data_IF_963932840559
#
_entry.id   IF_963932840559
#
_cell.length_a   1.000
_cell.length_b   1.000
_cell.length_c   1.000
_cell.angle_alpha   90.00
_cell.angle_beta   90.00
_cell.angle_gamma   90.00
#
_symmetry.space_group_name_H-M   'P 1'
#
loop_
_entity.id
_entity.type
_entity.pdbx_description
1 polymer ?
#
# COMPACT_ATOMS: atom_id res chain seq x y z
N UNK A 1 -41.02 22.35 -4.42
CA UNK A 1 -40.06 23.59 -4.99
C UNK A 1 -40.55 25.47 -4.14
N UNK A 2 -40.32 25.22 -3.07
CA UNK A 2 -40.62 26.85 -2.34
C UNK A 2 -39.83 27.77 -3.47
N UNK A 3 -38.97 27.51 -4.05
CA UNK A 3 -38.24 28.93 -4.71
C UNK A 3 -38.85 29.97 -5.65
N UNK A 4 -40.64 29.76 -5.21
CA UNK A 4 -41.22 31.09 -5.87
C UNK A 4 -42.36 31.80 -5.19
N UNK A 5 -41.66 31.82 -3.65
CA UNK A 5 -42.16 32.69 -2.97
C UNK A 5 -41.34 34.13 -2.56
N UNK A 6 -41.62 35.01 -4.08
CA UNK A 6 -40.94 36.45 -3.67
C UNK A 6 -41.13 36.72 -4.74
N UNK A 7 -42.01 36.68 -6.38
CA UNK A 7 -41.90 37.12 -7.28
C UNK A 7 -40.51 37.52 -8.23
N UNK A 8 -39.79 37.21 -7.44
CA UNK A 8 -38.31 36.81 -7.88
C UNK A 8 -38.01 36.32 -9.00
N UNK A 9 -37.16 36.59 -9.98
CA UNK A 9 -36.65 35.67 -11.00
C UNK A 9 -36.15 34.29 -10.74
N UNK A 10 -36.57 32.65 -10.77
CA UNK A 10 -35.70 31.83 -10.41
C UNK A 10 -34.39 31.76 -11.13
N UNK A 11 -34.27 32.39 -12.14
CA UNK A 11 -32.65 32.31 -12.57
C UNK A 11 -31.80 32.90 -12.24
N UNK A 12 -32.50 34.53 -11.58
CA UNK A 12 -31.16 35.64 -10.94
C UNK A 12 -31.03 35.10 -9.44
N UNK A 13 -31.66 34.17 -8.65
CA UNK A 13 -31.67 33.91 -7.41
C UNK A 13 -30.42 32.61 -7.61
N UNK A 14 -30.77 31.86 -8.51
CA UNK A 14 -29.87 30.42 -9.08
C UNK A 14 -28.53 31.58 -9.03
N UNK A 15 -28.75 32.07 -10.47
CA UNK A 15 -26.96 32.50 -10.58
C UNK A 15 -26.43 33.35 -9.23
N UNK A 16 -27.00 34.29 -8.34
CA UNK A 16 -26.52 34.66 -6.99
C UNK A 16 -26.07 33.50 -6.17
N UNK A 17 -27.13 32.82 -5.96
CA UNK A 17 -26.98 31.63 -4.98
C UNK A 17 -25.67 30.94 -5.42
N UNK A 18 -25.39 30.67 -6.90
CA UNK A 18 -24.31 29.77 -7.87
C UNK A 18 -22.65 30.82 -7.40
N UNK A 19 -23.14 32.14 -7.58
CA UNK A 19 -21.86 32.79 -7.29
C UNK A 19 -21.35 33.14 -6.22
N UNK A 20 -22.28 33.04 -5.12
CA UNK A 20 -22.09 32.56 -3.38
C UNK A 20 -21.24 32.04 -3.32
N UNK A 21 -21.72 30.39 -3.65
CA UNK A 21 -21.13 28.81 -3.72
C UNK A 21 -19.78 29.07 -4.32
N UNK A 22 -19.56 29.95 -5.56
CA UNK A 22 -18.22 29.36 -6.05
C UNK A 22 -17.28 30.72 -5.54
N UNK A 23 -17.47 31.52 -4.78
CA UNK A 23 -16.77 32.54 -3.98
C UNK A 23 -16.09 31.76 -2.75
N UNK A 24 -17.24 31.38 -2.01
CA UNK A 24 -16.58 30.29 -0.94
C UNK A 24 -15.64 28.60 -1.46
N UNK A 25 -16.21 28.51 -2.31
CA UNK A 25 -15.41 27.23 -3.36
C UNK A 25 -13.65 28.03 -3.86
N UNK A 26 -13.86 28.88 -4.16
CA UNK A 26 -12.19 30.06 -4.45
C UNK A 26 -11.50 30.01 -3.40
N UNK A 27 -12.21 30.52 -2.27
CA UNK A 27 -11.94 30.72 -1.06
C UNK A 27 -11.23 29.46 -0.20
N UNK A 28 -12.07 28.57 0.00
CA UNK A 28 -11.39 26.70 0.45
C UNK A 28 -10.26 26.43 -0.50
N UNK A 29 -10.20 26.91 -1.65
CA UNK A 29 -9.01 25.97 -2.89
C UNK A 29 -8.02 26.92 -2.30
N UNK A 30 -8.14 28.07 -2.07
CA UNK A 30 -6.98 28.89 -1.64
C UNK A 30 -6.40 28.73 -0.27
N UNK A 31 -7.45 28.33 0.81
CA UNK A 31 -6.68 28.02 1.82
C UNK A 31 -6.05 26.40 1.88
N UNK A 32 -6.41 25.63 1.10
CA UNK A 32 -5.70 24.17 0.90
C UNK A 32 -4.91 24.31 0.09
N UNK A 33 -4.56 25.19 -0.94
CA UNK A 33 -3.06 25.27 -1.44
C UNK A 33 -2.39 25.75 -0.15
N UNK A 34 -2.36 27.16 0.29
CA UNK A 34 -1.64 27.70 1.52
C UNK A 34 -1.33 26.59 2.58
N UNK A 35 -2.53 25.89 3.08
CA UNK A 35 -1.96 25.24 4.03
C UNK A 35 -1.37 24.21 3.34
N UNK A 36 -1.34 23.35 2.14
CA UNK A 36 -0.51 22.23 1.73
C UNK A 36 1.02 22.88 1.43
N UNK A 37 1.53 23.97 0.75
CA UNK A 37 2.68 24.53 0.41
C UNK A 37 3.04 24.89 1.87
N UNK A 38 2.17 24.91 2.97
CA UNK A 38 3.27 25.28 4.45
C UNK A 38 3.48 24.20 4.66
N UNK A 39 2.53 23.02 5.06
CA UNK A 39 2.96 22.08 5.90
C UNK A 39 3.92 21.30 5.24
N UNK A 40 4.03 21.44 3.51
CA UNK A 40 5.00 20.33 3.07
C UNK A 40 6.47 20.65 3.48
N UNK A 41 6.58 19.87 4.43
CA UNK A 41 8.31 19.55 4.21
C UNK A 41 9.05 19.01 3.83
N UNK A 42 9.88 19.56 3.36
CA UNK A 42 10.85 19.23 2.12
C UNK A 42 12.42 18.56 2.80
N UNK A 43 12.73 17.47 3.57
CA UNK A 43 13.23 17.13 3.82
C UNK A 43 15.05 17.28 2.99
N UNK A 44 15.79 17.85 3.28
CA UNK A 44 16.95 17.74 2.55
C UNK A 44 17.23 16.40 2.65
N UNK A 45 18.42 16.38 1.70
CA UNK A 45 18.91 14.74 1.11
C UNK A 45 19.77 14.24 2.21
N UNK A 46 20.00 15.26 3.08
CA UNK A 46 20.81 15.06 4.78
C UNK A 46 20.10 14.34 5.69
N UNK A 47 18.66 14.87 5.89
CA UNK A 47 17.58 14.34 6.79
C UNK A 47 17.20 13.19 6.11
N UNK A 48 17.04 12.60 5.43
CA UNK A 48 16.91 11.21 4.53
C UNK A 48 17.69 10.66 4.91
N UNK A 49 19.16 10.29 4.98
CA UNK A 49 20.05 9.84 5.01
C UNK A 49 20.43 9.99 6.84
N UNK A 50 20.18 10.50 7.51
CA UNK A 50 20.07 10.51 9.32
C UNK A 50 18.69 9.84 9.57
N UNK A 51 17.81 10.04 9.29
CA UNK A 51 16.92 8.81 9.58
C UNK A 51 16.89 7.62 8.88
N UNK A 52 17.51 7.30 8.05
CA UNK A 52 17.64 6.05 7.50
C UNK A 52 18.59 5.16 8.56
N UNK A 53 19.64 6.13 8.46
CA UNK A 53 21.09 5.27 9.19
C UNK A 53 20.91 5.37 11.15
N UNK A 54 19.67 6.61 11.58
CA UNK A 54 18.99 6.29 12.82
C UNK A 54 18.08 4.74 12.35
N UNK A 55 17.20 4.65 11.92
CA UNK A 55 16.16 3.43 11.38
C UNK A 55 17.36 1.99 11.44
N UNK A 56 18.36 2.24 10.74
CA UNK A 56 19.47 1.27 10.68
C UNK A 56 19.84 0.93 11.69
N UNK A 57 19.78 1.61 13.15
CA UNK A 57 21.05 1.22 14.17
C UNK A 57 19.70 1.29 15.09
N UNK A 58 18.53 1.79 14.85
CA UNK A 58 17.49 1.03 15.97
C UNK A 58 16.74 -0.02 15.55
N UNK A 59 16.86 -0.51 14.15
CA UNK A 59 16.91 -2.40 14.37
C UNK A 59 17.58 -3.21 14.91
N UNK A 60 17.42 -3.92 15.94
CA UNK A 60 17.69 -4.67 16.85
C UNK A 60 18.32 -6.43 15.77
N UNK A 61 19.62 -6.33 16.17
CA UNK A 61 20.63 -7.25 15.47
C UNK A 61 19.74 -8.57 16.07
N UNK A 62 18.83 -8.93 15.50
CA UNK A 62 18.36 -10.05 16.23
C UNK A 62 17.36 -10.64 14.43
N UNK A 63 18.24 -11.65 14.27
CA UNK A 63 18.48 -13.18 14.03
C UNK A 63 19.85 -13.44 12.93
N UNK A 64 20.67 -13.50 13.79
CA UNK A 64 21.69 -14.50 13.99
C UNK A 64 21.30 -15.41 15.01
N UNK A 65 19.71 -16.06 14.37
CA UNK A 65 19.43 -17.40 14.49
C UNK A 65 19.91 -19.10 14.71
N UNK A 66 21.45 -18.63 16.10
CA UNK A 66 22.30 -19.86 16.01
C UNK A 66 21.33 -20.61 16.96
N UNK A 67 20.18 -21.51 16.50
CA UNK A 67 19.64 -21.97 17.09
C UNK A 67 20.69 -23.45 17.20
N UNK A 68 20.54 -24.16 18.73
CA UNK A 68 21.28 -25.44 18.91
C UNK A 68 20.39 -26.56 19.02
N UNK A 69 19.42 -26.35 17.44
CA UNK A 69 18.59 -27.51 17.24
C UNK A 69 18.99 -27.84 16.20
N UNK A 70 19.87 -27.68 15.28
CA UNK A 70 20.55 -28.59 14.38
C UNK A 70 21.16 -29.57 14.75
N UNK A 71 21.83 -29.63 16.55
CA UNK A 71 22.35 -31.26 16.61
C UNK A 71 21.31 -32.19 16.55
N UNK A 72 19.74 -32.07 17.45
CA UNK A 72 19.09 -32.96 17.35
C UNK A 72 18.59 -33.83 15.86
N UNK A 73 18.92 -32.74 14.88
CA UNK A 73 17.91 -33.49 13.68
C UNK A 73 19.06 -34.88 12.87
N UNK A 74 20.34 -34.67 13.56
CA UNK A 74 21.34 -35.82 13.11
C UNK A 74 21.12 -37.28 13.31
N UNK A 75 20.06 -37.27 13.98
CA UNK A 75 19.73 -38.74 14.66
C UNK A 75 18.23 -39.00 14.62
N UNK A 76 17.55 -38.54 14.48
CA UNK A 76 15.87 -38.62 14.72
C UNK A 76 15.36 -39.01 12.89
N UNK A 77 16.29 -39.06 12.01
CA UNK A 77 15.04 -39.17 10.47
C UNK A 77 15.56 -40.83 10.14
N UNK A 78 15.90 -41.41 11.11
CA UNK A 78 15.60 -43.25 11.12
C UNK A 78 14.86 -44.17 11.86
N UNK A 79 13.84 -43.24 11.86
CA UNK A 79 12.61 -44.29 12.43
C UNK A 79 11.36 -43.87 12.86
N UNK A 80 11.11 -42.59 12.18
CA UNK A 80 9.27 -42.08 11.91
C UNK A 80 9.00 -42.89 10.54
N UNK A 81 9.30 -43.68 9.75
CA UNK A 81 7.97 -44.39 8.86
C UNK A 81 6.63 -44.51 9.70
N UNK A 82 5.69 -44.55 9.21
CA UNK A 82 4.61 -44.90 9.58
C UNK A 82 3.84 -44.37 11.13
N UNK A 83 2.55 -43.76 10.51
CA UNK A 83 1.49 -43.82 11.03
C UNK A 83 1.36 -42.32 11.39
N UNK A 84 0.20 -41.28 10.29
CA UNK A 84 -0.15 -40.16 11.26
C UNK A 84 -1.15 -39.95 9.32
N UNK A 85 -2.33 -40.19 9.74
CA UNK A 85 -3.53 -40.00 8.26
C UNK A 85 -3.80 -39.17 9.74
N UNK A 86 -4.11 -38.11 9.11
CA UNK A 86 -5.85 -37.19 9.66
C UNK A 86 -5.68 -35.73 8.46
N UNK A 87 -6.82 -35.33 7.95
CA UNK A 87 -7.15 -34.74 6.90
C UNK A 87 -7.26 -33.41 7.85
N UNK A 88 -6.83 -32.46 7.21
CA UNK A 88 -6.83 -31.15 6.64
C UNK A 88 -6.01 -30.41 5.41
N UNK A 89 -6.60 -30.64 4.28
CA UNK A 89 -5.67 -30.34 2.85
C UNK A 89 -5.26 -28.79 2.63
N UNK A 90 -4.46 -28.29 3.62
CA UNK A 90 -3.89 -27.17 3.23
C UNK A 90 -3.58 -27.64 1.73
N UNK A 91 -3.85 -27.07 0.46
CA UNK A 91 -2.91 -27.22 -0.88
C UNK A 91 -1.61 -26.41 -0.52
N UNK A 92 -0.77 -27.48 -0.54
CA UNK A 92 0.75 -26.60 -0.14
C UNK A 92 1.29 -26.59 -1.73
N UNK A 93 0.80 -25.66 -2.54
CA UNK A 93 1.33 -25.01 -4.17
C UNK A 93 2.90 -25.54 -4.57
N UNK A 94 2.90 -26.39 -5.39
CA UNK A 94 4.10 -27.21 -5.82
C UNK A 94 4.64 -25.71 -6.29
N UNK A 95 4.14 -24.64 -7.06
CA UNK A 95 5.25 -23.99 -7.53
C UNK A 95 5.02 -22.71 -6.58
N UNK A 96 6.30 -22.17 -6.55
CA UNK A 96 6.55 -20.67 -5.68
C UNK A 96 5.27 -19.65 -6.72
N UNK A 97 5.34 -18.84 -5.68
CA UNK A 97 4.45 -17.35 -6.02
C UNK A 97 5.25 -16.48 -6.87
N UNK A 98 4.68 -16.23 -7.98
CA UNK A 98 5.62 -15.31 -8.70
C UNK A 98 5.69 -14.02 -8.13
N UNK A 99 6.43 -13.47 -7.84
CA UNK A 99 6.08 -11.51 -7.99
C UNK A 99 5.80 -11.16 -8.83
N UNK A 100 5.10 -9.81 -8.86
CA UNK A 100 4.55 -8.87 -9.58
C UNK A 100 5.83 -8.57 -10.45
N UNK A 101 6.97 -8.31 -10.37
CA UNK A 101 8.15 -7.61 -11.04
C UNK A 101 8.96 -9.11 -11.66
N UNK A 102 9.02 -9.96 -11.17
CA UNK A 102 9.63 -11.28 -11.77
C UNK A 102 9.28 -11.58 -12.95
N UNK A 103 10.50 -12.25 -14.24
CA UNK A 103 9.95 -12.85 -15.13
C UNK A 103 8.61 -13.33 -15.13
N UNK A 104 7.85 -13.26 -15.96
CA UNK A 104 6.33 -14.14 -16.19
C UNK A 104 6.46 -15.41 -16.97
N UNK A 105 6.19 -16.34 -15.67
CA UNK A 105 6.36 -17.98 -16.41
C UNK A 105 5.63 -18.45 -17.47
N UNK A 106 5.25 -17.71 -18.37
CA UNK A 106 4.40 -17.51 -19.48
C UNK A 106 5.20 -18.04 -20.75
N UNK A 107 6.76 -17.47 -19.97
CA UNK A 107 7.70 -17.56 -21.11
C UNK A 107 7.80 -16.45 -22.25
N UNK A 108 7.28 -15.17 -21.62
CA UNK A 108 6.97 -14.17 -22.81
C UNK A 108 8.39 -13.42 -22.40
N UNK A 109 9.35 -13.41 -21.50
CA UNK A 109 10.61 -12.46 -21.59
C UNK A 109 9.94 -11.24 -20.26
N UNK A 110 8.51 -11.00 -20.52
CA UNK A 110 8.02 -9.82 -19.48
C UNK A 110 7.93 -9.57 -18.53
N UNK A 111 7.96 -9.06 -17.45
CA UNK A 111 7.59 -8.70 -16.06
C UNK A 111 6.20 -9.30 -15.76
N UNK A 112 5.92 -10.35 -14.90
CA UNK A 112 4.03 -10.27 -14.19
C UNK A 112 3.70 -9.79 -14.45
N UNK A 113 3.69 -8.49 -14.13
CA UNK A 113 2.67 -7.34 -14.16
C UNK A 113 2.82 -6.48 -15.49
N UNK A 114 3.09 -6.82 -16.18
CA UNK A 114 3.07 -6.24 -17.49
C UNK A 114 2.69 -7.84 -18.36
N UNK A 115 2.45 -8.76 -18.22
CA UNK A 115 1.65 -9.70 -18.72
C UNK A 115 0.83 -10.37 -18.29
N UNK A 116 0.84 -11.48 -17.27
CA UNK A 116 -0.33 -12.58 -16.90
C UNK A 116 -0.34 -11.55 -15.93
N UNK A 117 -0.38 -10.95 -15.26
CA UNK A 117 -0.70 -10.06 -14.14
C UNK A 117 -1.24 -8.66 -14.27
N UNK A 118 -1.03 -8.32 -15.84
CA UNK A 118 -2.03 -6.91 -15.69
C UNK A 118 -3.21 -7.12 -15.34
N UNK A 119 -3.42 -5.67 -14.36
CA UNK A 119 -5.01 -5.57 -14.45
C UNK A 119 -5.36 -4.19 -15.48
N UNK A 120 -6.31 -4.73 -16.25
CA UNK A 120 -7.04 -3.86 -16.79
C UNK A 120 -7.97 -3.21 -16.27
#
# INVERSE_FOLDING_TARGET
HLRGYAQKDPFQEYRREASEMFRNFLNEVTFETVKTLSLVQIEGRQDVDDFDEQTEKERPQQLEANHPAAEGIAQTTQEAAEKGDATDGTFRRDVPKVGRNEPCPCGSGKKYKQCCGKLS
#
